data_IF_981512196292
#
_entry.id   IF_981512196292
#
_cell.length_a   1.000
_cell.length_b   1.000
_cell.length_c   1.000
_cell.angle_alpha   90.00
_cell.angle_beta   90.00
_cell.angle_gamma   90.00
#
_symmetry.space_group_name_H-M   'P 1'
#
loop_
_entity.id
_entity.type
_entity.pdbx_description
1 polymer ?
#
# COMPACT_ATOMS: atom_id res chain seq x y z
N UNK A 1 -31.70 29.59 -0.03
CA UNK A 1 -31.44 29.54 -1.03
C UNK A 1 -30.32 28.59 -0.99
N UNK A 2 -30.54 27.19 -0.98
CA UNK A 2 -29.56 26.28 -1.26
C UNK A 2 -28.70 26.22 -2.91
N UNK A 3 -27.94 26.79 -2.71
CA UNK A 3 -26.97 26.47 -3.94
C UNK A 3 -26.37 25.05 -4.00
N UNK A 4 -27.33 24.47 -4.82
CA UNK A 4 -26.73 23.71 -5.39
C UNK A 4 -25.26 23.30 -5.73
N UNK A 5 -24.25 22.70 -5.58
CA UNK A 5 -22.63 22.11 -5.93
C UNK A 5 -22.22 21.67 -7.35
N UNK A 6 -23.71 22.08 -8.56
CA UNK A 6 -23.15 21.61 -9.94
C UNK A 6 -22.35 22.55 -10.35
N UNK A 7 -21.04 22.24 -10.45
CA UNK A 7 -20.40 23.06 -11.03
C UNK A 7 -18.93 24.00 -10.17
N UNK A 8 -18.66 23.45 -9.28
CA UNK A 8 -17.99 24.24 -8.49
C UNK A 8 -16.58 23.58 -8.81
N UNK A 9 -15.14 23.86 -8.82
CA UNK A 9 -14.03 22.72 -9.03
C UNK A 9 -13.17 22.67 -7.47
N UNK A 10 -12.74 22.03 -7.33
CA UNK A 10 -12.16 21.71 -5.66
C UNK A 10 -11.73 22.36 -4.96
N UNK A 11 -11.20 23.73 -5.64
CA UNK A 11 -10.80 24.57 -5.11
C UNK A 11 -11.83 25.72 -4.52
N UNK A 12 -12.53 25.87 -5.10
CA UNK A 12 -13.91 26.69 -5.17
C UNK A 12 -14.41 25.78 -3.14
N UNK A 13 -14.31 24.56 -3.51
CA UNK A 13 -14.91 23.77 -2.27
C UNK A 13 -14.15 24.11 -1.19
N UNK A 14 -12.84 24.26 -1.16
CA UNK A 14 -11.90 24.28 0.08
C UNK A 14 -12.34 25.74 0.25
N UNK A 15 -12.21 26.84 -0.17
CA UNK A 15 -12.61 28.26 -0.58
C UNK A 15 -13.70 28.55 0.51
N UNK A 16 -14.86 27.74 0.08
CA UNK A 16 -15.84 27.52 0.78
C UNK A 16 -15.91 26.94 2.21
N UNK A 17 -15.46 26.00 2.64
CA UNK A 17 -15.17 25.12 3.66
C UNK A 17 -14.40 26.16 4.54
N UNK A 18 -13.33 27.28 4.55
CA UNK A 18 -12.34 27.97 5.10
C UNK A 18 -13.17 29.17 5.25
N UNK A 19 -13.47 30.18 4.31
CA UNK A 19 -14.49 31.35 4.72
C UNK A 19 -15.84 31.13 5.25
N UNK A 20 -16.53 30.25 5.01
CA UNK A 20 -17.91 29.81 5.53
C UNK A 20 -17.23 29.47 6.57
N UNK A 21 -17.34 28.27 7.13
CA UNK A 21 -16.80 26.91 8.20
C UNK A 21 -16.14 27.62 9.19
N UNK A 22 -14.88 27.97 8.83
CA UNK A 22 -13.96 27.94 9.31
C UNK A 22 -12.90 26.81 9.21
N UNK A 23 -13.17 25.96 8.20
CA UNK A 23 -12.54 24.24 8.59
C UNK A 23 -11.59 24.67 7.52
N UNK A 24 -9.77 24.02 8.03
CA UNK A 24 -8.94 23.63 6.80
C UNK A 24 -9.28 21.82 6.50
N UNK A 25 -9.69 21.82 5.23
CA UNK A 25 -9.46 20.78 4.55
C UNK A 25 -8.35 19.60 4.50
N UNK A 26 -7.14 20.25 4.68
CA UNK A 26 -5.80 19.57 4.80
C UNK A 26 -5.69 19.23 6.48
N UNK A 27 -6.70 19.82 7.11
CA UNK A 27 -6.31 19.66 8.55
C UNK A 27 -7.13 18.51 9.04
N UNK A 28 -8.08 17.85 8.04
CA UNK A 28 -8.58 16.69 8.54
C UNK A 28 -8.03 15.67 8.72
N UNK A 29 -8.42 14.60 9.28
CA UNK A 29 -7.90 13.21 9.54
C UNK A 29 -7.52 12.63 7.84
N UNK A 30 -6.82 12.05 8.02
CA UNK A 30 -6.31 10.94 6.69
C UNK A 30 -7.32 10.16 6.15
N UNK A 31 -8.05 9.76 7.41
CA UNK A 31 -8.87 8.63 7.30
C UNK A 31 -10.26 9.31 6.33
N UNK A 32 -10.50 10.38 6.40
CA UNK A 32 -11.60 11.24 5.63
C UNK A 32 -11.27 11.62 3.84
N UNK A 33 -9.68 11.64 3.92
CA UNK A 33 -9.27 12.18 2.81
C UNK A 33 -8.85 11.06 1.94
N UNK A 34 -8.42 10.04 2.65
CA UNK A 34 -7.47 9.07 1.74
C UNK A 34 -8.46 7.29 1.96
N UNK A 35 -9.19 7.77 3.07
CA UNK A 35 -10.12 6.39 3.10
C UNK A 35 -9.20 5.34 4.04
N UNK A 36 -9.69 4.37 4.30
CA UNK A 36 -8.93 3.06 4.89
C UNK A 36 -8.32 1.92 3.73
N UNK A 37 -7.21 2.01 4.17
CA UNK A 37 -6.50 0.78 2.88
C UNK A 37 -6.10 -0.29 4.09
N UNK A 38 -6.79 -1.95 3.82
CA UNK A 38 -6.36 -2.61 4.49
C UNK A 38 -5.46 -3.89 3.82
N UNK A 39 -4.20 -3.81 4.16
CA UNK A 39 -3.20 -4.95 3.53
C UNK A 39 -2.60 -6.04 4.82
N UNK A 40 -1.74 -6.73 4.25
CA UNK A 40 -1.01 -7.74 4.56
C UNK A 40 0.33 -7.27 5.02
N UNK A 41 0.96 -6.64 5.86
CA UNK A 41 2.19 -5.97 6.49
C UNK A 41 3.39 -7.28 6.20
N UNK A 42 3.96 -6.60 5.90
CA UNK A 42 5.61 -7.60 5.84
C UNK A 42 6.63 -5.86 5.75
N UNK A 43 7.75 -6.56 5.81
CA UNK A 43 8.74 -5.68 5.98
C UNK A 43 8.95 -4.61 4.62
N UNK A 44 8.97 -3.06 5.31
CA UNK A 44 9.08 -2.11 3.80
C UNK A 44 10.73 -2.14 3.32
N UNK A 45 10.33 -1.75 2.11
CA UNK A 45 11.92 -1.84 0.72
C UNK A 45 12.26 -0.35 0.87
N UNK A 46 13.33 -0.43 0.87
CA UNK A 46 13.77 1.17 0.84
C UNK A 46 13.72 1.41 -0.68
N UNK A 47 12.89 2.69 -1.45
CA UNK A 47 12.92 3.08 -2.76
C UNK A 47 14.27 3.09 -3.56
N UNK A 48 14.93 2.19 -3.88
CA UNK A 48 16.24 2.29 -4.58
C UNK A 48 16.70 0.78 -4.64
N UNK A 49 16.48 0.20 -3.36
CA UNK A 49 16.92 -1.63 -3.59
C UNK A 49 15.85 -2.27 -4.52
N UNK A 50 15.21 -2.00 -5.24
CA UNK A 50 14.37 -3.33 -5.79
C UNK A 50 15.06 -3.42 -7.10
N UNK A 51 15.81 -3.13 -7.09
CA UNK A 51 16.90 -3.39 -8.51
C UNK A 51 17.88 -4.81 -8.03
N UNK A 52 17.68 -5.30 -6.63
CA UNK A 52 18.70 -5.84 -6.14
C UNK A 52 17.70 -7.38 -5.23
N UNK A 53 16.52 -6.95 -5.04
CA UNK A 53 15.35 -8.13 -4.43
C UNK A 53 14.81 -8.80 -5.38
N UNK A 54 15.28 -9.07 -6.03
CA UNK A 54 15.10 -10.55 -7.40
C UNK A 54 15.83 -11.34 -6.71
N UNK A 55 15.29 -12.15 -5.68
CA UNK A 55 16.31 -13.58 -4.96
C UNK A 55 17.17 -13.84 -5.92
N UNK A 56 18.81 -13.58 -5.42
CA UNK A 56 19.39 -14.63 -6.31
C UNK A 56 19.45 -15.69 -6.26
N UNK A 57 17.94 -16.30 -6.09
CA UNK A 57 17.56 -17.96 -6.45
C UNK A 57 16.76 -17.99 -6.73
N UNK A 58 16.55 -16.77 -8.10
CA UNK A 58 15.96 -16.73 -9.74
C UNK A 58 17.02 -16.70 -10.67
N UNK A 59 18.00 -17.58 -10.37
CA UNK A 59 18.94 -17.12 -11.49
C UNK A 59 19.31 -18.92 -10.65
N UNK A 60 18.37 -20.05 -11.34
CA UNK A 60 18.57 -21.44 -11.12
C UNK A 60 17.80 -21.95 -12.61
N UNK A 61 18.72 -22.57 -13.45
CA UNK A 61 18.23 -23.36 -14.43
C UNK A 61 17.36 -24.08 -14.62
N UNK A 62 16.20 -24.16 -15.99
CA UNK A 62 15.26 -25.41 -16.17
C UNK A 62 15.26 -26.44 -15.59
N UNK A 63 15.09 -26.97 -14.69
CA UNK A 63 15.91 -27.96 -13.83
C UNK A 63 14.60 -28.26 -12.27
N UNK A 64 13.55 -26.77 -11.89
CA UNK A 64 13.34 -26.39 -10.80
C UNK A 64 11.86 -26.97 -10.73
N UNK A 65 11.23 -27.49 -11.68
CA UNK A 65 9.61 -27.66 -12.46
C UNK A 65 9.07 -28.00 -10.72
N UNK A 66 10.30 -28.94 -10.13
CA UNK A 66 9.67 -30.22 -9.58
C UNK A 66 9.56 -29.68 -7.53
N UNK A 67 9.94 -28.32 -7.18
CA UNK A 67 10.08 -27.96 -6.28
C UNK A 67 8.41 -27.00 -5.93
N UNK A 68 7.66 -26.97 -6.29
CA UNK A 68 6.51 -25.97 -6.38
C UNK A 68 5.91 -26.56 -5.15
N UNK A 69 5.91 -27.89 -4.44
CA UNK A 69 4.63 -28.05 -3.71
C UNK A 69 5.08 -27.21 -2.54
N UNK A 70 6.39 -27.68 -1.90
CA UNK A 70 7.01 -26.83 -0.44
C UNK A 70 7.14 -25.79 -0.57
N UNK A 71 7.46 -24.62 -1.82
CA UNK A 71 7.19 -23.29 -1.75
C UNK A 71 6.04 -22.67 -1.55
N UNK A 72 5.34 -23.44 -2.40
CA UNK A 72 3.62 -22.68 -2.05
C UNK A 72 3.30 -22.74 -0.21
N UNK A 73 3.43 -24.40 -0.16
CA UNK A 73 2.96 -24.25 1.43
C UNK A 73 3.85 -23.08 2.22
N UNK A 74 5.32 -23.15 1.98
CA UNK A 74 5.79 -21.82 2.65
C UNK A 74 5.53 -20.59 3.01
N UNK A 75 5.35 -20.17 1.40
CA UNK A 75 4.46 -19.14 1.62
C UNK A 75 3.28 -18.94 1.96
N UNK A 76 2.48 -19.81 1.45
CA UNK A 76 1.07 -19.99 2.11
C UNK A 76 1.00 -19.92 4.12
N UNK A 77 2.24 -20.27 4.80
CA UNK A 77 2.72 -20.33 6.02
C UNK A 77 2.89 -19.14 6.73
N UNK A 78 3.64 -18.33 5.75
CA UNK A 78 4.27 -16.95 5.66
C UNK A 78 2.67 -15.89 5.53
N UNK A 79 1.86 -16.12 4.59
CA UNK A 79 0.88 -15.10 4.75
C UNK A 79 -0.11 -15.54 5.61
N UNK A 80 -0.32 -16.97 6.05
CA UNK A 80 -0.99 -16.89 7.30
C UNK A 80 -0.72 -16.21 8.61
N UNK A 81 1.00 -15.98 8.35
CA UNK A 81 1.21 -15.39 9.83
C UNK A 81 1.45 -13.68 9.96
N UNK A 82 1.61 -13.42 8.13
CA UNK A 82 1.35 -11.75 8.14
C UNK A 82 0.40 -11.04 8.78
N UNK A 83 0.27 -10.09 9.69
CA UNK A 83 -0.47 -9.27 10.35
C UNK A 83 -1.01 -8.47 8.98
N UNK A 84 -2.58 -8.43 9.40
CA UNK A 84 -3.30 -7.33 8.80
C UNK A 84 -3.24 -5.95 9.35
N UNK A 85 -2.63 -4.67 8.71
CA UNK A 85 -2.64 -3.74 8.74
C UNK A 85 -3.67 -2.25 8.03
N UNK A 86 -4.31 -1.51 9.02
CA UNK A 86 -5.08 -0.60 8.68
C UNK A 86 -4.62 0.32 8.43
N UNK A 87 -4.02 1.14 7.20
CA UNK A 87 -3.36 2.24 7.07
C UNK A 87 -4.19 3.89 6.23
N UNK A 88 -4.02 4.60 6.43
CA UNK A 88 -5.05 5.71 5.46
C UNK A 88 -3.48 6.98 5.00
N UNK A 89 -3.30 6.32 4.06
CA UNK A 89 -2.58 6.32 2.78
C UNK A 89 -2.62 6.66 1.63
N UNK A 90 -1.86 7.68 0.48
CA UNK A 90 -2.27 7.32 -0.76
C UNK A 90 -1.44 6.24 -1.78
N UNK A 91 -2.46 5.71 -2.08
CA UNK A 91 -2.09 4.37 -3.13
C UNK A 91 -2.32 4.90 -4.77
N UNK A 92 -2.27 6.32 -4.99
CA UNK A 92 -2.22 6.45 -6.07
C UNK A 92 -1.13 6.84 -7.15
N UNK A 93 -0.07 7.25 -6.04
CA UNK A 93 1.42 7.48 -6.10
C UNK A 93 2.32 6.49 -6.08
N UNK A 94 3.42 6.06 -7.00
CA UNK A 94 4.31 5.16 -6.95
C UNK A 94 5.12 4.99 -5.69
N UNK A 95 5.26 5.71 -4.79
CA UNK A 95 5.95 5.58 -3.43
C UNK A 95 5.24 4.35 -2.53
N UNK A 96 4.45 4.32 -2.74
CA UNK A 96 3.29 3.44 -2.29
C UNK A 96 3.39 2.11 -2.49
N UNK A 97 3.67 1.70 -3.52
CA UNK A 97 3.98 0.38 -4.94
C UNK A 97 5.20 -0.33 -4.44
N UNK A 98 6.40 0.86 -4.74
CA UNK A 98 7.39 0.82 -4.57
C UNK A 98 8.27 0.42 -3.15
N UNK A 99 7.95 0.74 -2.07
CA UNK A 99 7.66 0.21 -0.88
C UNK A 99 7.27 -0.95 -0.47
N UNK A 100 6.11 -1.26 -0.92
CA UNK A 100 5.74 -2.44 -1.08
C UNK A 100 5.30 -3.28 -2.38
N UNK A 101 6.64 -4.15 -2.79
CA UNK A 101 6.44 -4.82 -4.21
C UNK A 101 5.37 -6.35 -3.96
N UNK A 102 5.53 -7.16 -2.40
CA UNK A 102 4.73 -7.87 -2.29
C UNK A 102 3.53 -7.75 -2.79
N UNK A 103 2.98 -6.60 -2.83
CA UNK A 103 1.34 -6.28 -3.74
C UNK A 103 1.35 -6.57 -4.98
N UNK A 104 2.28 -6.15 -5.55
CA UNK A 104 2.14 -6.48 -6.83
C UNK A 104 2.84 -8.03 -7.19
N UNK A 105 3.74 -8.71 -6.56
CA UNK A 105 4.57 -9.61 -6.89
C UNK A 105 3.84 -10.98 -6.94
N UNK A 106 2.64 -10.75 -6.06
CA UNK A 106 1.80 -12.11 -5.38
C UNK A 106 2.89 -13.58 -3.89
N UNK A 107 3.74 -12.35 -4.19
CA UNK A 107 5.26 -13.21 -3.12
C UNK A 107 4.56 -12.81 -2.09
N UNK A 108 4.99 -13.55 -1.01
CA UNK A 108 5.26 -12.83 0.74
C UNK A 108 6.33 -12.30 0.92
N UNK A 109 6.39 -11.23 1.32
CA UNK A 109 7.18 -10.41 1.59
C UNK A 109 8.16 -11.16 2.88
N UNK A 110 8.76 -10.36 3.73
CA UNK A 110 10.21 -10.89 5.20
C UNK A 110 9.16 -10.28 5.80
N UNK A 111 8.40 -11.02 6.76
CA UNK A 111 7.52 -10.75 7.64
C UNK A 111 8.66 -9.85 8.78
N UNK A 112 8.02 -8.52 9.60
CA UNK A 112 8.84 -7.94 10.38
C UNK A 112 8.59 -8.55 11.55
N UNK A 113 10.17 -8.12 11.57
CA UNK A 113 10.80 -8.74 13.18
C UNK A 113 9.83 -7.88 14.18
N UNK A 114 9.11 -8.06 14.87
CA UNK A 114 8.81 -7.30 16.46
C UNK A 114 9.84 -7.07 17.04
N UNK A 115 9.60 -6.22 17.16
CA UNK A 115 11.07 -5.18 18.86
C UNK A 115 9.99 -5.51 19.84
#
# INVERSE_FOLDING_TARGET
MLMGEKGSVAADKNEILFKRFGINYNNEPEMYKKGSVVFRDYELVEPGSVSGVIDEDSAKTVEQLEVSKTQEEKDRKRRAKAVITIEHVDIIKDEFWERRPWLLSNKPGKIPKET
#
